data_IF_791172236106
#
_entry.id   IF_791172236106
#
_cell.length_a   1.000
_cell.length_b   1.000
_cell.length_c   1.000
_cell.angle_alpha   90.00
_cell.angle_beta   90.00
_cell.angle_gamma   90.00
#
_symmetry.space_group_name_H-M   'P 1'
#
loop_
_entity.id
_entity.type
_entity.pdbx_description
1 polymer ?
#
# COMPACT_ATOMS: atom_id res chain seq x y z
N UNK A 1 16.91 14.32 5.48
CA UNK A 1 17.03 13.37 5.29
C UNK A 1 15.92 12.25 4.62
N UNK A 2 16.08 12.26 3.31
CA UNK A 2 15.00 11.88 2.16
C UNK A 2 15.51 9.85 2.61
N UNK A 3 14.42 9.13 2.81
CA UNK A 3 14.45 7.77 2.93
C UNK A 3 14.25 7.88 1.31
N UNK A 4 15.08 6.57 1.43
CA UNK A 4 15.31 5.95 0.20
C UNK A 4 14.74 4.46 0.03
N UNK A 5 13.40 3.94 0.35
CA UNK A 5 13.21 3.20 0.66
C UNK A 5 12.54 2.44 -0.82
N UNK A 6 13.10 0.73 -0.77
CA UNK A 6 13.34 0.25 -1.90
C UNK A 6 11.79 -0.14 -2.88
N UNK A 7 10.83 0.56 -1.95
CA UNK A 7 9.30 1.14 -3.10
C UNK A 7 8.62 1.99 -2.38
N UNK A 8 7.75 2.69 -2.81
CA UNK A 8 6.69 3.37 -2.15
C UNK A 8 5.60 2.27 -2.19
N UNK A 9 5.50 1.76 -1.01
CA UNK A 9 4.76 0.98 -0.40
C UNK A 9 2.83 1.07 -0.43
N UNK A 10 2.72 2.57 -0.02
CA UNK A 10 1.59 2.52 0.14
C UNK A 10 0.90 3.53 -1.02
N UNK A 11 -0.01 3.40 -1.83
CA UNK A 11 -0.97 4.45 -2.59
C UNK A 11 -2.50 4.55 -2.43
N UNK A 12 -2.58 5.80 -2.55
CA UNK A 12 -3.96 6.35 -1.98
C UNK A 12 -4.69 6.75 -3.12
N UNK A 13 -5.59 6.06 -3.95
CA UNK A 13 -6.36 6.82 -4.51
C UNK A 13 -7.53 7.99 -3.81
N UNK A 14 -6.89 9.55 -4.46
CA UNK A 14 -6.91 10.78 -3.53
C UNK A 14 -9.16 10.88 -3.42
N UNK A 15 -9.23 10.07 -4.15
CA UNK A 15 -10.51 10.49 -4.44
C UNK A 15 -11.75 9.76 -3.83
N UNK A 16 -11.26 8.02 -3.33
CA UNK A 16 -12.04 7.37 -2.73
C UNK A 16 -12.04 7.46 -1.61
N UNK A 17 -10.90 8.14 -0.97
CA UNK A 17 -10.46 7.71 0.55
C UNK A 17 -11.34 8.81 1.23
N UNK A 18 -12.21 8.11 2.34
CA UNK A 18 -12.71 9.26 3.08
C UNK A 18 -12.25 9.66 4.41
N UNK A 19 -10.82 9.49 4.70
CA UNK A 19 -9.63 9.77 5.66
C UNK A 19 -10.19 9.46 7.07
N UNK A 20 -10.77 8.07 7.33
CA UNK A 20 -10.90 7.40 7.74
C UNK A 20 -10.11 6.85 9.26
N UNK A 21 -8.91 7.05 8.40
CA UNK A 21 -7.97 6.58 9.56
C UNK A 21 -7.99 5.10 10.16
N UNK A 22 -8.33 4.06 10.03
CA UNK A 22 -8.57 2.76 10.48
C UNK A 22 -6.87 1.76 9.50
N UNK A 23 -6.49 2.67 8.64
CA UNK A 23 -4.96 2.19 7.75
C UNK A 23 -4.34 2.57 8.90
N UNK A 24 -4.45 3.90 9.48
CA UNK A 24 -3.75 3.88 10.35
C UNK A 24 -3.82 3.19 11.44
N UNK A 25 -4.32 3.16 12.39
CA UNK A 25 -4.70 2.17 13.52
C UNK A 25 -4.34 0.84 13.22
N UNK A 26 -4.34 0.39 12.44
CA UNK A 26 -3.89 -1.02 12.02
C UNK A 26 -2.51 -1.28 11.92
N UNK A 27 -1.58 -0.19 11.60
CA UNK A 27 -0.32 -0.48 11.15
C UNK A 27 0.46 -0.48 12.39
N UNK A 28 0.86 -2.02 12.32
CA UNK A 28 1.04 -2.28 13.54
C UNK A 28 3.03 -1.62 13.71
N UNK A 29 3.41 -0.99 12.73
CA UNK A 29 4.38 -0.44 12.82
C UNK A 29 4.92 0.95 12.13
N UNK A 30 3.42 1.42 13.06
CA UNK A 30 3.22 3.63 12.53
C UNK A 30 3.74 4.12 11.33
N UNK A 31 4.09 3.79 10.26
CA UNK A 31 4.07 4.46 9.03
C UNK A 31 3.55 5.56 8.91
N UNK A 32 2.30 5.26 9.07
CA UNK A 32 1.13 6.16 8.96
C UNK A 32 0.77 7.24 9.90
N UNK A 33 0.35 8.54 9.53
CA UNK A 33 -0.01 9.21 10.72
C UNK A 33 -1.79 9.81 9.97
N UNK A 34 -2.52 10.42 10.81
CA UNK A 34 -3.48 11.13 10.03
C UNK A 34 -3.04 12.31 9.73
N UNK A 35 -4.20 12.50 8.06
CA UNK A 35 -4.12 14.06 7.68
C UNK A 35 -4.35 15.46 8.23
N UNK A 36 -4.19 16.35 8.56
CA UNK A 36 -4.28 17.60 9.30
C UNK A 36 -5.18 17.78 8.05
N UNK A 37 -5.68 17.95 6.98
CA UNK A 37 -6.70 17.88 6.31
C UNK A 37 -8.01 16.35 6.38
N UNK A 38 -8.74 17.25 6.78
CA UNK A 38 -10.02 16.16 7.22
C UNK A 38 -10.66 15.89 5.14
N UNK A 39 -10.80 14.39 5.81
CA UNK A 39 -11.30 13.98 4.44
C UNK A 39 -9.97 13.42 3.51
N UNK A 40 -9.31 13.92 3.35
CA UNK A 40 -7.55 13.09 2.55
C UNK A 40 -7.03 11.99 3.40
N UNK A 41 -6.47 11.18 2.38
CA UNK A 41 -5.57 10.39 2.73
C UNK A 41 -4.59 10.66 3.85
N UNK A 42 -4.28 9.69 4.60
CA UNK A 42 -3.48 9.67 5.69
C UNK A 42 -2.05 9.53 5.27
N UNK A 43 -0.91 10.57 5.94
CA UNK A 43 0.38 10.73 5.48
C UNK A 43 1.18 9.47 5.47
N UNK A 44 1.79 9.23 4.34
CA UNK A 44 2.98 8.05 5.40
C UNK A 44 4.58 8.98 5.68
N UNK A 45 4.70 8.61 6.89
CA UNK A 45 5.76 9.12 7.22
C UNK A 45 7.11 8.43 7.02
N UNK A 46 7.06 6.89 6.96
CA UNK A 46 8.46 6.01 7.32
C UNK A 46 8.23 5.21 6.40
N UNK A 47 8.08 5.33 4.65
CA UNK A 47 7.70 4.30 4.01
C UNK A 47 8.92 3.11 3.86
N UNK A 48 9.93 3.27 4.41
CA UNK A 48 10.96 2.19 4.26
C UNK A 48 10.83 1.49 5.31
N UNK A 49 10.05 1.26 6.15
CA UNK A 49 9.74 0.89 7.52
C UNK A 49 8.45 -0.53 7.19
N UNK A 50 8.19 -0.04 6.20
CA UNK A 50 6.75 -1.03 6.13
C UNK A 50 7.15 -2.15 6.01
N UNK A 51 6.80 -3.67 6.35
CA UNK A 51 6.33 -5.14 6.20
C UNK A 51 6.17 -5.20 4.95
N UNK A 52 4.99 -4.46 4.36
CA UNK A 52 4.44 -5.39 3.19
C UNK A 52 2.96 -6.24 3.20
N UNK A 53 2.99 -6.32 4.80
CA UNK A 53 1.58 -7.10 5.44
C UNK A 53 0.33 -7.34 4.53
N UNK A 54 -0.09 -5.86 4.26
CA UNK A 54 -1.63 -5.83 3.41
C UNK A 54 -2.60 -5.17 4.41
N UNK A 55 -2.29 -5.36 5.63
CA UNK A 55 -3.65 -4.99 6.82
C UNK A 55 -4.12 -3.90 6.30
N UNK A 56 -3.22 -2.78 6.22
CA UNK A 56 -3.77 -1.61 5.43
C UNK A 56 -5.17 -1.17 4.93
N UNK A 57 -4.71 -2.20 3.52
CA UNK A 57 -5.88 -2.53 2.64
C UNK A 57 -6.68 -3.51 2.61
N UNK A 58 -6.60 -4.43 3.65
CA UNK A 58 -7.79 -5.49 4.21
C UNK A 58 -8.83 -4.49 5.01
N UNK A 59 -7.97 -3.52 5.60
CA UNK A 59 -9.05 -3.44 6.97
C UNK A 59 -9.79 -1.82 5.93
N UNK A 60 -9.36 -1.16 4.96
CA UNK A 60 -10.03 -0.51 4.28
C UNK A 60 -11.66 -0.37 3.60
N UNK A 61 -12.39 -0.07 4.69
CA UNK A 61 -13.74 0.17 4.19
C UNK A 61 -14.01 0.48 2.23
N UNK A 62 -13.45 1.12 2.11
CA UNK A 62 -13.39 1.07 0.20
C UNK A 62 -12.49 0.67 -0.21
N UNK A 63 -13.26 -0.29 -1.60
CA UNK A 63 -12.62 -0.69 -2.44
C UNK A 63 -11.48 -0.04 -3.21
N UNK A 64 -10.64 -0.56 -3.08
CA UNK A 64 -9.11 0.76 -4.33
C UNK A 64 -9.66 1.89 -3.85
N UNK A 65 -9.18 2.14 -2.28
CA UNK A 65 -9.13 3.84 -1.68
C UNK A 65 -7.52 3.44 -1.54
N UNK A 66 -6.98 2.40 -1.34
CA UNK A 66 -5.30 1.95 -0.61
C UNK A 66 -4.93 1.04 -1.27
N UNK A 67 -3.76 1.00 -2.01
CA UNK A 67 -3.03 -0.37 -2.61
C UNK A 67 -1.84 -0.13 -1.74
N UNK A 68 -1.71 -1.72 -1.77
CA UNK A 68 0.14 -1.85 -0.65
C UNK A 68 0.70 -2.11 -2.48
N UNK A 69 2.14 -1.86 -2.70
CA UNK A 69 2.86 -2.10 -3.63
C UNK A 69 4.27 -2.92 -3.08
N UNK A 70 4.19 -3.99 -3.51
CA UNK A 70 5.46 -4.48 -3.07
C UNK A 70 6.69 -4.48 -3.89
N UNK A 71 7.97 -3.81 -3.38
CA UNK A 71 9.21 -4.28 -4.16
C UNK A 71 9.16 -4.95 -5.43
N UNK A 72 10.27 -4.72 -5.71
CA UNK A 72 10.36 -5.42 -7.38
C UNK A 72 10.65 -6.81 -7.09
N UNK A 73 11.66 -7.42 -5.79
CA UNK A 73 11.85 -8.64 -5.21
C UNK A 73 10.97 -9.38 -4.77
N UNK A 74 9.94 -8.90 -4.57
CA UNK A 74 8.77 -9.56 -3.45
C UNK A 74 7.41 -9.58 -4.39
N UNK A 75 7.14 -9.01 -5.46
CA UNK A 75 6.47 -9.38 -6.84
C UNK A 75 6.10 -10.75 -7.23
N UNK A 76 5.09 -11.27 -7.25
CA UNK A 76 4.84 -12.71 -7.74
C UNK A 76 4.63 -12.08 -8.94
N UNK A 77 5.39 -12.66 -9.98
CA UNK A 77 5.54 -12.61 -11.30
C UNK A 77 4.67 -13.97 -12.24
N UNK A 78 3.31 -13.50 -11.90
CA UNK A 78 2.51 -14.90 -12.37
C UNK A 78 2.53 -14.77 -13.92
N UNK A 79 2.98 -15.79 -14.92
CA UNK A 79 2.88 -15.95 -16.13
C UNK A 79 2.11 -17.63 -15.78
N UNK A 80 0.70 -17.34 -17.02
CA UNK A 80 0.38 -18.51 -17.28
C UNK A 80 1.23 -19.51 -18.43
N UNK A 81 1.03 -20.88 -17.58
CA UNK A 81 1.69 -22.33 -17.84
C UNK A 81 1.61 -22.39 -19.56
N UNK A 82 0.87 -21.45 -20.24
CA UNK A 82 0.72 -21.60 -21.95
C UNK A 82 1.75 -20.96 -22.50
N UNK A 83 2.16 -19.71 -21.96
CA UNK A 83 2.98 -18.53 -21.66
C UNK A 83 4.30 -18.97 -21.89
N UNK A 84 4.59 -19.77 -20.80
CA UNK A 84 5.72 -20.34 -20.57
C UNK A 84 6.19 -21.68 -21.40
N UNK A 85 4.73 -22.66 -22.05
CA UNK A 85 5.57 -23.95 -22.39
C UNK A 85 5.50 -23.57 -24.34
N UNK A 86 5.53 -22.38 -25.07
CA UNK A 86 5.21 -22.25 -26.02
C UNK A 86 4.66 -22.81 -26.93
N UNK A 87 3.27 -23.65 -26.08
CA UNK A 87 2.30 -24.46 -27.07
C UNK A 87 1.49 -23.10 -27.47
N UNK A 88 1.30 -22.82 -28.69
CA UNK A 88 0.32 -22.34 -29.96
C UNK A 88 -0.28 -23.67 -29.65
#
# INVERSE_FOLDING_TARGET
MYEMPAANPIIYEKEKCIGCNRCVNICQVDILIPNPEKGKPPIVLYPGECWYCGCCVMECPVEGAITLRHPLMNQAHWIKKDCLTNKL
#
